data_IF_593799725951
#
_entry.id   IF_593799725951
#
_cell.length_a   1.000
_cell.length_b   1.000
_cell.length_c   1.000
_cell.angle_alpha   90.00
_cell.angle_beta   90.00
_cell.angle_gamma   90.00
#
_symmetry.space_group_name_H-M   'P 1'
#
loop_
_entity.id
_entity.type
_entity.pdbx_description
1 polymer ?
#
# COMPACT_ATOMS: atom_id res chain seq x y z
N UNK A 1 -14.32 -4.51 -26.75
CA UNK A 1 -13.99 -5.56 -27.18
C UNK A 1 -12.79 -5.50 -25.60
N UNK A 2 -13.53 -6.73 -24.68
CA UNK A 2 -12.73 -7.03 -23.68
C UNK A 2 -11.59 -7.51 -23.61
N UNK A 3 -10.26 -6.91 -23.60
CA UNK A 3 -8.89 -7.06 -23.43
C UNK A 3 -8.92 -8.54 -22.17
N UNK A 4 -9.02 -9.66 -22.71
CA UNK A 4 -8.57 -10.79 -21.35
C UNK A 4 -7.05 -11.11 -21.57
N UNK A 5 -6.64 -10.02 -20.39
CA UNK A 5 -5.14 -10.21 -19.93
C UNK A 5 -5.24 -11.53 -19.01
N UNK A 6 -4.51 -12.43 -19.66
CA UNK A 6 -4.50 -13.98 -19.31
C UNK A 6 -3.73 -13.75 -17.68
N UNK A 7 -4.56 -13.64 -17.02
CA UNK A 7 -4.52 -13.31 -15.28
C UNK A 7 -3.30 -15.07 -14.49
N UNK A 8 -3.25 -16.29 -15.30
CA UNK A 8 -2.36 -17.50 -15.19
C UNK A 8 -1.29 -17.49 -14.92
N UNK A 9 -0.62 -16.13 -15.30
CA UNK A 9 1.21 -16.72 -14.74
C UNK A 9 1.01 -15.30 -13.64
N UNK A 10 0.35 -15.21 -13.31
CA UNK A 10 0.47 -14.76 -11.50
C UNK A 10 0.07 -15.97 -10.57
N UNK A 11 -0.99 -16.63 -11.08
CA UNK A 11 -1.33 -18.11 -10.14
C UNK A 11 -0.10 -19.30 -10.56
N UNK A 12 0.67 -19.08 -11.07
CA UNK A 12 1.95 -19.77 -11.58
C UNK A 12 3.29 -19.58 -10.66
N UNK A 13 3.23 -18.34 -9.72
CA UNK A 13 4.66 -17.90 -9.59
C UNK A 13 4.83 -18.83 -7.78
N UNK A 14 5.89 -19.61 -8.02
CA UNK A 14 6.03 -19.93 -7.17
C UNK A 14 6.44 -19.48 -5.62
N UNK A 15 6.59 -19.83 -4.35
CA UNK A 15 6.44 -19.35 -3.05
C UNK A 15 8.14 -18.44 -3.05
N UNK A 16 8.92 -19.29 -3.91
CA UNK A 16 10.19 -18.31 -3.71
C UNK A 16 10.27 -17.13 -4.44
N UNK A 17 9.46 -16.73 -5.38
CA UNK A 17 9.42 -15.61 -6.51
C UNK A 17 8.31 -14.66 -5.69
N UNK A 18 7.46 -14.78 -4.89
CA UNK A 18 6.58 -14.48 -3.95
C UNK A 18 7.42 -13.31 -2.79
N UNK A 19 8.37 -14.53 -2.08
CA UNK A 19 9.21 -13.63 -1.31
C UNK A 19 10.37 -12.95 -1.87
N UNK A 20 10.83 -13.15 -3.23
CA UNK A 20 11.67 -12.61 -3.72
C UNK A 20 11.03 -11.21 -3.99
N UNK A 21 9.54 -11.05 -4.47
CA UNK A 21 9.32 -10.22 -5.25
C UNK A 21 9.29 -8.95 -3.93
N UNK A 22 8.74 -9.27 -2.18
CA UNK A 22 8.70 -8.99 -1.16
C UNK A 22 9.72 -8.42 -0.17
N UNK A 23 10.77 -8.94 -0.77
CA UNK A 23 12.41 -8.85 -0.61
C UNK A 23 12.55 -7.36 -1.02
N UNK A 24 12.89 -7.41 -2.57
CA UNK A 24 13.11 -6.98 -3.46
C UNK A 24 11.99 -5.51 -3.37
N UNK A 25 11.07 -4.79 -3.30
CA UNK A 25 10.14 -4.74 -2.80
C UNK A 25 10.66 -3.65 -2.03
N UNK A 26 10.48 -3.89 -0.71
CA UNK A 26 11.15 -3.73 0.63
C UNK A 26 12.93 -2.98 0.57
N UNK A 27 13.77 -3.93 0.11
CA UNK A 27 14.80 -3.08 -0.10
C UNK A 27 14.82 -2.13 -1.22
N UNK A 28 13.98 -1.82 -2.15
CA UNK A 28 13.68 -0.82 -2.82
C UNK A 28 13.33 0.55 -2.02
N UNK A 29 12.00 0.24 -1.33
CA UNK A 29 12.20 1.56 -0.42
C UNK A 29 13.14 1.99 0.62
N UNK A 30 13.58 0.69 1.04
CA UNK A 30 14.70 1.39 2.12
C UNK A 30 16.04 1.72 0.96
N UNK A 31 16.35 1.58 0.03
CA UNK A 31 17.37 2.03 -1.08
C UNK A 31 17.28 3.60 -1.11
N UNK A 32 15.69 3.80 -1.19
CA UNK A 32 15.37 5.11 -1.43
C UNK A 32 15.97 6.14 -0.38
N UNK A 33 15.33 5.93 0.76
CA UNK A 33 15.43 6.57 1.95
C UNK A 33 16.33 7.50 2.05
N UNK A 34 17.93 7.20 1.41
CA UNK A 34 18.77 8.08 1.67
C UNK A 34 18.18 9.80 0.55
N UNK A 35 17.88 9.16 -0.51
CA UNK A 35 17.69 10.00 -1.85
C UNK A 35 16.36 10.68 -1.43
N UNK A 36 15.29 10.28 -1.04
CA UNK A 36 13.99 10.97 -0.73
C UNK A 36 14.01 12.23 -0.30
N UNK A 37 14.68 13.17 0.75
CA UNK A 37 14.56 14.21 0.84
C UNK A 37 15.36 14.75 -0.43
N UNK A 38 16.27 14.64 -1.13
CA UNK A 38 16.62 15.28 -2.50
C UNK A 38 15.49 15.06 -3.80
N UNK A 39 15.14 13.95 -3.65
CA UNK A 39 13.73 13.58 -4.64
C UNK A 39 12.55 14.97 -4.64
N UNK A 40 12.69 15.05 -2.99
CA UNK A 40 11.05 15.58 -3.06
C UNK A 40 11.29 16.62 -3.34
N UNK A 41 12.58 17.89 -3.13
CA UNK A 41 13.12 18.80 -3.18
C UNK A 41 13.03 19.16 -4.99
N UNK A 42 13.77 18.27 -5.77
CA UNK A 42 13.78 18.41 -7.00
C UNK A 42 12.10 18.26 -7.55
N UNK A 43 11.24 17.39 -7.30
CA UNK A 43 9.99 16.87 -7.71
C UNK A 43 9.40 18.50 -7.41
N UNK A 44 9.27 19.07 -6.59
CA UNK A 44 9.07 20.34 -6.08
C UNK A 44 9.33 21.49 -6.76
N UNK A 45 10.47 21.60 -7.12
CA UNK A 45 11.11 22.51 -7.69
C UNK A 45 10.70 22.57 -9.23
N UNK A 46 10.59 21.46 -10.14
CA UNK A 46 10.27 21.11 -11.07
C UNK A 46 8.11 21.24 -11.47
N UNK A 47 7.52 20.84 -10.41
CA UNK A 47 6.21 20.66 -10.39
C UNK A 47 5.13 21.80 -9.64
N UNK A 48 6.33 22.26 -8.90
CA UNK A 48 5.69 23.36 -7.87
C UNK A 48 4.98 21.94 -6.59
N UNK A 49 3.83 23.06 -6.13
CA UNK A 49 3.45 22.44 -4.97
C UNK A 49 1.88 21.76 -5.69
N UNK A 50 1.79 21.38 -7.09
CA UNK A 50 0.60 20.85 -7.23
C UNK A 50 0.60 19.22 -7.24
N UNK A 51 2.19 18.66 -6.90
CA UNK A 51 2.55 17.73 -6.61
C UNK A 51 2.31 16.81 -5.28
N UNK A 52 1.46 17.78 -4.32
CA UNK A 52 1.28 17.51 -3.26
C UNK A 52 -0.31 16.55 -3.63
N UNK A 53 -0.92 16.94 -4.53
CA UNK A 53 -2.27 16.18 -4.65
C UNK A 53 -2.30 15.47 -5.48
N UNK A 54 -1.13 14.93 -5.80
CA UNK A 54 -1.14 13.71 -6.99
C UNK A 54 -1.28 12.45 -6.21
N UNK A 55 -1.13 12.43 -4.79
CA UNK A 55 -1.90 10.81 -3.79
C UNK A 55 -2.99 11.01 -3.78
N UNK A 56 -3.68 12.31 -3.89
CA UNK A 56 -5.58 12.10 -3.55
C UNK A 56 -5.19 11.34 -4.88
N UNK A 57 -5.50 12.35 -6.46
CA UNK A 57 -5.51 11.92 -7.54
C UNK A 57 -5.00 10.31 -7.83
N UNK A 58 -4.14 9.89 -7.13
CA UNK A 58 -3.43 8.52 -7.66
C UNK A 58 -4.86 7.94 -6.77
N UNK A 59 -5.47 7.92 -5.52
CA UNK A 59 -6.22 7.51 -5.31
C UNK A 59 -8.04 7.44 -5.63
N UNK A 60 -8.23 8.78 -6.26
CA UNK A 60 -9.08 8.29 -6.79
C UNK A 60 -9.31 7.82 -8.34
N UNK A 61 -7.94 7.74 -8.85
CA UNK A 61 -8.33 7.12 -10.47
C UNK A 61 -8.26 5.37 -9.76
N UNK A 62 -7.96 5.22 -9.12
CA UNK A 62 -7.47 3.29 -9.13
C UNK A 62 -8.90 2.89 -7.92
N UNK A 63 -9.70 4.12 -7.26
CA UNK A 63 -11.25 3.92 -6.36
C UNK A 63 -11.78 3.20 -7.44
N UNK A 64 -11.55 4.63 -9.04
CA UNK A 64 -12.52 4.46 -9.45
C UNK A 64 -12.63 2.95 -10.67
N UNK A 65 -11.09 3.18 -10.90
CA UNK A 65 -10.72 1.52 -11.38
C UNK A 65 -11.55 0.41 -10.80
N UNK A 66 -11.08 0.18 -9.37
CA UNK A 66 -11.68 -0.78 -8.46
C UNK A 66 -13.13 -1.25 -8.79
N UNK A 67 -13.57 0.50 -8.29
CA UNK A 67 -15.62 0.23 -8.43
C UNK A 67 -15.79 0.27 -10.11
N UNK A 68 -15.32 0.17 -10.87
CA UNK A 68 -15.52 -0.20 -12.39
C UNK A 68 -15.33 -1.82 -12.26
N UNK A 69 -14.05 -2.27 -11.95
CA UNK A 69 -13.75 -3.60 -12.03
C UNK A 69 -14.86 -4.48 -10.88
N UNK A 70 -15.21 -3.89 -9.67
CA UNK A 70 -16.07 -4.58 -8.88
C UNK A 70 -17.49 -4.92 -9.45
N UNK A 71 -18.42 -3.56 -10.41
CA UNK A 71 -19.13 -3.42 -11.15
C UNK A 71 -19.59 -3.79 -12.27
N UNK A 72 -18.48 -3.75 -13.11
CA UNK A 72 -18.91 -4.15 -14.79
C UNK A 72 -17.98 -5.76 -14.72
N UNK A 73 -16.72 -6.27 -14.18
CA UNK A 73 -15.80 -7.33 -14.14
C UNK A 73 -16.56 -8.42 -13.50
N UNK A 74 -16.14 -7.90 -11.99
CA UNK A 74 -17.00 -8.86 -10.52
C UNK A 74 -17.93 -9.25 -10.58
N UNK A 75 -18.80 -8.14 -11.22
CA UNK A 75 -20.34 -8.12 -10.89
C UNK A 75 -21.08 -8.69 -9.27
N UNK A 76 -20.20 -7.78 -9.03
CA UNK A 76 -20.50 -8.00 -7.12
C UNK A 76 -22.18 -7.45 -6.83
N UNK A 77 -23.09 -8.20 -6.27
CA UNK A 77 -24.12 -8.12 -5.92
C UNK A 77 -24.23 -7.60 -4.65
N UNK A 78 -23.20 -7.99 -3.79
CA UNK A 78 -23.50 -8.19 -1.74
C UNK A 78 -22.98 -6.28 -1.53
N UNK A 79 -23.99 -5.21 -0.98
CA UNK A 79 -24.01 -3.89 -0.92
C UNK A 79 -23.17 -3.93 0.25
N UNK A 80 -22.53 -4.84 1.07
CA UNK A 80 -21.28 -4.56 2.01
C UNK A 80 -20.27 -4.31 1.49
N UNK A 81 -19.87 -4.99 0.37
CA UNK A 81 -18.70 -4.98 -0.73
C UNK A 81 -17.72 -3.36 -0.87
N UNK A 82 -19.71 -2.62 -0.93
CA UNK A 82 -19.24 -1.28 -1.91
C UNK A 82 -19.82 -0.09 -0.63
N UNK A 83 -20.03 -0.84 0.59
CA UNK A 83 -20.09 -0.21 1.53
C UNK A 83 -18.71 0.01 2.45
N UNK A 84 -18.04 -1.21 2.54
CA UNK A 84 -16.60 -0.96 2.85
C UNK A 84 -15.61 -0.78 1.65
N UNK A 85 -15.63 -0.64 0.66
CA UNK A 85 -14.82 -0.11 -0.56
C UNK A 85 -15.00 1.54 -0.46
N UNK A 86 -16.22 2.33 0.39
CA UNK A 86 -16.20 3.46 0.24
C UNK A 86 -15.76 4.10 1.28
N UNK A 87 -16.44 3.28 2.67
CA UNK A 87 -15.45 3.65 4.23
C UNK A 87 -14.38 3.87 3.87
N UNK A 88 -13.53 2.35 3.21
CA UNK A 88 -12.06 2.51 3.35
C UNK A 88 -11.54 3.94 2.17
N UNK A 89 -11.74 3.90 1.36
CA UNK A 89 -11.61 4.68 0.19
C UNK A 89 -11.77 6.20 0.92
N UNK A 90 -12.94 6.37 1.92
CA UNK A 90 -13.04 7.70 2.83
C UNK A 90 -11.82 7.46 4.09
N UNK A 91 -11.44 6.70 3.97
CA UNK A 91 -10.91 6.69 5.28
C UNK A 91 -9.33 7.05 4.61
N UNK A 92 -8.87 5.91 3.25
CA UNK A 92 -7.65 7.05 3.02
C UNK A 92 -7.65 8.02 2.71
N UNK A 93 -8.45 8.62 2.23
CA UNK A 93 -8.21 10.21 1.79
C UNK A 93 -8.29 11.08 3.35
N UNK A 94 -9.03 10.86 3.88
CA UNK A 94 -9.12 11.21 5.59
C UNK A 94 -7.50 11.50 6.15
N UNK A 95 -7.05 10.01 6.32
CA UNK A 95 -5.52 10.15 6.10
C UNK A 95 -4.50 11.05 5.43
N UNK A 96 -4.57 10.56 4.10
CA UNK A 96 -3.92 11.62 3.05
C UNK A 96 -4.45 12.92 3.43
N UNK A 97 -5.44 13.48 3.91
CA UNK A 97 -5.95 15.10 4.19
C UNK A 97 -5.11 15.82 5.66
N UNK A 98 -5.42 15.20 6.64
CA UNK A 98 -5.18 15.24 8.09
C UNK A 98 -4.13 14.67 8.79
N UNK A 99 -2.98 13.20 8.18
CA UNK A 99 -1.99 12.26 8.65
C UNK A 99 -0.98 12.91 8.14
N UNK A 100 -0.95 13.32 6.68
CA UNK A 100 0.38 13.23 5.65
C UNK A 100 0.41 14.90 5.34
N UNK A 101 1.35 15.60 6.43
CA UNK A 101 1.75 16.89 6.10
C UNK A 101 2.40 17.32 5.05
N UNK A 102 3.81 16.21 5.06
CA UNK A 102 4.85 16.27 4.04
C UNK A 102 4.25 15.34 2.23
N UNK A 103 4.51 15.76 1.36
CA UNK A 103 4.52 14.95 -0.06
C UNK A 103 5.24 13.62 0.38
N UNK A 104 6.21 13.35 0.82
CA UNK A 104 6.89 12.50 1.51
C UNK A 104 6.09 11.14 2.24
N UNK A 105 5.36 11.81 3.22
CA UNK A 105 4.75 10.92 3.84
C UNK A 105 3.42 10.57 2.79
N UNK A 106 3.16 11.05 2.16
CA UNK A 106 2.01 10.65 1.53
C UNK A 106 2.25 9.32 0.53
N UNK A 107 3.94 9.44 0.17
CA UNK A 107 4.42 8.81 -0.50
C UNK A 107 4.61 7.31 -0.25
N UNK A 108 5.09 7.81 1.36
CA UNK A 108 5.07 6.29 2.00
C UNK A 108 3.71 5.34 2.20
N UNK A 109 2.80 6.11 1.91
CA UNK A 109 1.51 5.65 3.15
C UNK A 109 0.79 5.13 1.45
N UNK A 110 1.49 4.78 0.14
CA UNK A 110 1.45 4.17 -1.08
C UNK A 110 2.16 3.12 -0.82
N UNK A 111 3.35 3.33 -0.22
CA UNK A 111 4.35 2.36 -0.76
C UNK A 111 4.08 1.14 0.25
N UNK A 112 3.67 1.84 1.36
CA UNK A 112 3.43 0.51 2.62
C UNK A 112 2.11 0.00 2.15
N UNK A 113 0.85 0.85 1.71
CA UNK A 113 0.06 0.01 1.55
C UNK A 113 -0.64 -1.05 0.52
N UNK A 114 0.52 -0.94 -0.55
CA UNK A 114 1.07 -1.80 -1.50
C UNK A 114 1.84 -3.37 -0.73
N UNK A 115 2.79 -2.75 -0.20
CA UNK A 115 3.57 -3.09 0.99
C UNK A 115 2.82 -4.39 1.50
N UNK A 116 1.76 -3.78 2.25
CA UNK A 116 0.85 -4.88 3.01
C UNK A 116 0.26 -5.76 1.75
N UNK A 117 -0.26 -5.23 0.70
CA UNK A 117 -0.78 -6.32 -0.12
C UNK A 117 0.30 -7.22 -0.88
N UNK A 118 1.53 -6.93 -0.71
CA UNK A 118 2.44 -8.17 -1.56
C UNK A 118 3.00 -8.89 -0.19
N UNK A 119 2.80 -8.60 0.81
CA UNK A 119 3.01 -9.43 1.49
C UNK A 119 2.01 -10.47 2.30
N UNK A 120 0.82 -9.86 1.76
CA UNK A 120 -0.44 -10.71 2.24
C UNK A 120 -0.58 -11.79 0.94
N UNK A 121 -0.23 -11.38 -0.24
CA UNK A 121 0.06 -12.25 -1.70
C UNK A 121 1.06 -13.58 -1.44
N UNK A 122 2.11 -12.95 -0.71
CA UNK A 122 3.64 -14.14 -0.54
C UNK A 122 3.13 -14.79 0.57
N UNK A 123 2.30 -14.66 1.96
CA UNK A 123 1.88 -15.09 3.18
C UNK A 123 0.54 -16.40 3.10
N UNK A 124 -0.40 -15.95 2.27
CA UNK A 124 -1.43 -16.80 1.92
C UNK A 124 -0.81 -18.23 1.73
N UNK A 125 0.02 -18.34 0.78
CA UNK A 125 0.58 -19.63 0.87
C UNK A 125 1.75 -20.30 1.94
N UNK A 126 1.37 -19.88 3.16
CA UNK A 126 2.29 -20.06 4.07
C UNK A 126 1.54 -20.53 5.39
N UNK A 127 0.95 -19.24 5.21
CA UNK A 127 -0.41 -19.33 6.47
C UNK A 127 -1.82 -19.33 6.09
N UNK A 128 -2.45 -20.30 6.53
CA UNK A 128 -3.82 -20.65 6.13
C UNK A 128 -4.71 -20.11 7.36
N UNK A 129 -5.97 -19.76 6.82
CA UNK A 129 -7.42 -19.48 7.85
C UNK A 129 -6.80 -17.64 7.72
N UNK A 130 -7.70 -17.06 9.16
CA UNK A 130 -7.84 -15.48 9.18
C UNK A 130 -6.31 -14.83 9.75
N UNK A 131 -5.40 -16.27 9.82
CA UNK A 131 -3.99 -16.08 10.52
C UNK A 131 -3.15 -15.01 9.92
N UNK A 132 -3.39 -15.31 8.70
CA UNK A 132 -2.78 -14.71 7.57
C UNK A 132 -2.78 -12.91 7.75
N UNK A 133 -4.11 -12.24 8.03
CA UNK A 133 -3.69 -10.96 8.12
C UNK A 133 -3.30 -10.45 9.28
N UNK A 134 -3.49 -11.39 10.68
CA UNK A 134 -2.29 -11.03 11.82
C UNK A 134 -1.02 -10.78 11.50
N UNK A 135 -0.71 -12.18 10.45
CA UNK A 135 0.67 -12.05 10.42
C UNK A 135 1.55 -10.91 9.20
N UNK A 136 0.06 -10.47 8.46
CA UNK A 136 0.73 -9.73 7.23
C UNK A 136 0.84 -8.26 7.94
N UNK A 137 0.38 -7.69 9.24
CA UNK A 137 0.21 -6.67 9.38
C UNK A 137 1.19 -6.54 10.49
N UNK A 138 1.60 -7.61 11.30
CA UNK A 138 2.83 -7.75 12.19
C UNK A 138 4.09 -7.96 11.65
N UNK A 139 4.02 -8.33 9.81
CA UNK A 139 5.12 -8.01 9.31
C UNK A 139 5.63 -6.67 8.70
N UNK A 140 4.35 -5.72 8.11
CA UNK A 140 4.33 -4.54 7.82
C UNK A 140 4.61 -3.39 8.93
N UNK A 141 4.33 -3.61 9.79
CA UNK A 141 4.26 -3.01 11.21
C UNK A 141 6.22 -3.42 11.47
N UNK A 142 6.81 -4.22 11.22
CA UNK A 142 8.25 -4.76 12.00
C UNK A 142 8.76 -4.24 11.10
N UNK A 143 8.65 -4.10 9.52
CA UNK A 143 9.25 -3.60 8.46
C UNK A 143 9.16 -2.10 8.42
N UNK A 144 7.89 -1.23 8.92
CA UNK A 144 7.97 0.15 8.94
C UNK A 144 8.73 0.54 10.35
N UNK A 145 9.05 -0.23 10.89
CA UNK A 145 9.73 0.32 12.27
C UNK A 145 11.22 0.19 12.13
N UNK A 146 11.52 -0.92 11.05
CA UNK A 146 13.28 -0.81 10.49
C UNK A 146 13.54 0.51 9.55
N UNK A 147 12.26 0.37 8.67
CA UNK A 147 12.42 1.59 8.27
C UNK A 147 12.88 2.48 8.70
N UNK A 148 11.84 3.37 9.91
CA UNK A 148 12.00 4.36 11.00
C UNK A 148 13.28 4.65 11.31
N UNK A 149 13.97 3.09 12.23
CA UNK A 149 15.30 2.89 12.75
C UNK A 149 16.40 3.53 11.36
N UNK A 150 16.32 3.18 9.91
CA UNK A 150 17.14 3.33 9.06
C UNK A 150 17.11 4.89 8.99
N UNK A 151 16.00 5.43 8.90
CA UNK A 151 15.57 6.91 8.69
C UNK A 151 16.68 7.58 10.39
N UNK A 152 16.43 6.89 11.77
CA UNK A 152 16.91 7.70 12.18
C UNK A 152 18.37 7.79 12.61
N UNK A 153 18.89 6.83 11.51
CA UNK A 153 20.53 6.85 11.58
C UNK A 153 20.82 7.92 10.20
N UNK A 154 20.31 8.31 9.52
CA UNK A 154 20.08 9.26 8.05
C UNK A 154 20.27 10.82 8.61
N UNK A 155 21.56 11.54 8.57
CA UNK A 155 21.66 13.01 9.29
C UNK A 155 20.69 13.75 8.77
N UNK A 156 19.81 13.51 7.66
CA UNK A 156 19.16 14.52 6.62
C UNK A 156 17.64 14.12 7.27
N UNK A 157 17.84 12.94 8.21
CA UNK A 157 15.88 12.65 8.64
C UNK A 157 16.02 12.84 10.31
N UNK A 158 14.92 12.65 10.57
CA UNK A 158 14.62 12.75 12.07
C UNK A 158 13.64 11.76 12.65
N UNK A 159 14.14 10.39 13.42
CA UNK A 159 13.63 9.40 14.16
C UNK A 159 11.88 10.04 14.23
N UNK A 160 10.83 9.66 13.56
CA UNK A 160 9.10 10.43 14.13
C UNK A 160 8.83 8.60 14.50
N UNK A 161 8.15 8.34 15.47
CA UNK A 161 6.96 7.52 15.89
C UNK A 161 6.05 7.16 15.21
N UNK A 162 5.42 8.52 14.69
CA UNK A 162 3.99 8.87 13.84
C UNK A 162 4.79 8.06 13.21
N UNK A 163 5.28 8.11 11.88
CA UNK A 163 5.89 7.80 10.43
C UNK A 163 5.90 5.85 11.12
N UNK A 164 6.12 5.26 12.32
CA UNK A 164 5.76 3.96 12.08
C UNK A 164 3.85 3.70 12.75
N UNK A 165 3.83 4.69 12.85
CA UNK A 165 1.86 4.68 13.04
C UNK A 165 1.49 4.49 12.03
N UNK A 166 2.00 5.58 10.78
CA UNK A 166 1.37 6.12 9.68
C UNK A 166 1.58 4.69 8.44
N UNK A 167 2.70 4.00 8.90
CA UNK A 167 3.30 2.53 7.51
C UNK A 167 2.10 1.68 8.59
N UNK A 168 1.97 1.39 9.42
CA UNK A 168 1.25 0.21 10.13
C UNK A 168 -0.26 0.66 9.59
N UNK A 169 -0.55 1.95 9.47
CA UNK A 169 -2.07 2.31 9.13
C UNK A 169 -2.09 1.93 7.79
N UNK A 170 -1.04 2.39 6.48
CA UNK A 170 -1.45 2.05 5.66
C UNK A 170 -1.22 0.76 5.22
N UNK A 171 -0.63 -0.13 5.35
CA UNK A 171 -0.64 -1.59 5.63
C UNK A 171 -1.77 -2.26 5.75
N UNK A 172 -2.34 -1.89 7.27
CA UNK A 172 -3.70 -2.15 7.80
C UNK A 172 -4.90 -1.64 6.55
N UNK A 173 -4.95 -0.39 6.02
CA UNK A 173 -5.95 -0.23 4.79
C UNK A 173 -5.30 -1.26 3.71
N UNK A 174 -4.49 -1.11 2.98
CA UNK A 174 -4.18 -2.53 2.02
C UNK A 174 -4.45 -3.86 2.60
N UNK A 175 -5.29 -4.18 3.62
CA UNK A 175 -5.37 -5.27 4.54
C UNK A 175 -6.85 -5.26 4.46
N UNK A 176 -7.38 -4.24 5.22
CA UNK A 176 -9.33 -4.23 5.21
C UNK A 176 -9.82 -4.43 3.66
N UNK A 177 -8.79 -3.42 2.85
CA UNK A 177 -9.30 -3.76 1.50
C UNK A 177 -9.46 -5.14 1.17
N UNK A 178 -8.18 -6.12 1.11
CA UNK A 178 -7.96 -7.34 0.96
C UNK A 178 -9.31 -7.85 1.50
N UNK A 179 -9.52 -8.11 2.54
CA UNK A 179 -10.33 -8.69 4.04
C UNK A 179 -11.74 -8.51 3.31
N UNK A 180 -12.14 -7.33 3.28
CA UNK A 180 -13.60 -7.09 2.86
C UNK A 180 -13.79 -6.46 1.74
N UNK A 181 -13.51 -6.31 0.50
CA UNK A 181 -13.61 -6.34 -0.84
C UNK A 181 -13.12 -6.72 -1.46
N UNK A 182 -11.72 -7.32 -1.59
CA UNK A 182 -11.38 -8.15 -2.61
C UNK A 182 -11.97 -10.01 -2.16
N UNK A 183 -12.18 -9.87 -0.74
CA UNK A 183 -12.57 -11.45 -0.05
C UNK A 183 -11.91 -12.39 -0.85
N UNK A 184 -10.50 -12.71 -0.63
CA UNK A 184 -10.01 -13.82 -0.89
C UNK A 184 -10.12 -15.15 -0.51
N UNK A 185 -10.78 -15.88 -0.87
CA UNK A 185 -10.42 -17.69 -0.39
C UNK A 185 -9.31 -17.87 0.88
N UNK A 186 -9.08 -17.77 1.88
CA UNK A 186 -8.02 -17.59 2.67
C UNK A 186 -8.12 -18.59 4.37
#
# INVERSE_FOLDING_TARGET
MALYVNYSFIKKISREWRWGIVAIYTLAIYAFLPFGPRFWRFVLGQWGHSINYLGLFLVCVLGAYFLLYLVFQKQVKKISVYFAFFLISISCLAILKYMCSTGPERFHLLMYGILGCIIFWALKLDVKNKRVYFYTTLLVFLLGTVDELIQGLLPMRVFDVKDIFMNCLSGGMGELFIAFVLRPDV
#
